data_IF_102114226057
#
_entry.id   IF_102114226057
#
_cell.length_a   1.000
_cell.length_b   1.000
_cell.length_c   1.000
_cell.angle_alpha   90.00
_cell.angle_beta   90.00
_cell.angle_gamma   90.00
#
_symmetry.space_group_name_H-M   'P 1'
#
loop_
_entity.id
_entity.type
_entity.pdbx_description
1 polymer ?
#
# COMPACT_ATOMS: atom_id res chain seq x y z
N UNK A 1 5.67 -12.81 -0.31
CA UNK A 1 5.44 -12.01 -1.74
C UNK A 1 6.95 -11.71 -2.69
N UNK A 2 7.63 -11.01 -1.77
CA UNK A 2 9.26 -10.69 -1.79
C UNK A 2 10.13 -11.40 -2.60
N UNK A 3 9.73 -12.31 -1.94
CA UNK A 3 11.02 -13.54 -2.38
C UNK A 3 10.86 -14.28 -3.54
N UNK A 4 9.61 -14.44 -3.42
CA UNK A 4 8.92 -15.05 -4.95
C UNK A 4 8.99 -13.92 -6.13
N UNK A 5 8.72 -12.37 -6.31
CA UNK A 5 9.85 -11.45 -6.98
C UNK A 5 10.81 -11.67 -7.72
N UNK A 6 11.28 -11.48 -6.12
CA UNK A 6 13.15 -11.96 -6.52
C UNK A 6 13.55 -12.95 -7.39
N UNK A 7 13.03 -14.30 -7.43
CA UNK A 7 12.99 -15.44 -7.79
C UNK A 7 11.92 -15.83 -9.11
N UNK A 8 11.35 -14.68 -9.71
CA UNK A 8 10.58 -14.79 -10.65
C UNK A 8 9.64 -15.63 -10.66
N UNK A 9 9.32 -16.40 -9.54
CA UNK A 9 8.15 -17.52 -9.41
C UNK A 9 6.60 -16.79 -8.76
N UNK A 10 6.19 -15.84 -9.68
CA UNK A 10 5.01 -14.92 -8.94
C UNK A 10 3.65 -15.89 -9.16
N UNK A 11 3.21 -15.41 -7.84
CA UNK A 11 1.94 -15.94 -7.65
C UNK A 11 1.41 -14.76 -6.81
N UNK A 12 -0.28 -14.68 -7.51
CA UNK A 12 -0.83 -13.36 -6.60
C UNK A 12 -0.84 -13.43 -4.73
N UNK A 13 -0.88 -12.61 -4.52
CA UNK A 13 -1.52 -11.23 -3.08
C UNK A 13 -1.70 -12.48 -2.22
N UNK A 14 -2.98 -13.25 -2.36
CA UNK A 14 -4.01 -14.17 -1.73
C UNK A 14 -3.19 -15.18 -1.49
N UNK A 15 -2.33 -15.88 -2.34
CA UNK A 15 -2.08 -17.34 -2.11
C UNK A 15 -0.61 -16.94 -1.40
N UNK A 16 -0.14 -15.67 -1.06
CA UNK A 16 1.08 -15.40 -0.63
C UNK A 16 0.64 -15.32 0.93
N UNK A 17 -0.56 -15.12 0.96
CA UNK A 17 -0.97 -14.00 2.37
C UNK A 17 -1.30 -15.27 2.84
N UNK A 18 -1.96 -16.39 2.11
CA UNK A 18 -2.48 -17.95 2.52
C UNK A 18 -1.37 -18.72 2.75
N UNK A 19 -0.37 -18.41 2.30
CA UNK A 19 1.40 -19.58 2.87
C UNK A 19 1.84 -18.74 3.69
N UNK A 20 1.83 -17.68 4.29
CA UNK A 20 2.49 -17.32 5.24
C UNK A 20 1.37 -17.18 6.43
N UNK A 21 0.27 -17.63 6.35
CA UNK A 21 -0.59 -18.20 7.48
C UNK A 21 -0.41 -19.47 8.04
N UNK A 22 -0.17 -20.28 6.89
CA UNK A 22 0.03 -21.84 6.87
C UNK A 22 1.70 -21.98 7.75
N UNK A 23 2.60 -20.90 7.43
CA UNK A 23 4.07 -20.60 7.64
C UNK A 23 3.67 -20.98 9.32
N UNK A 24 2.91 -19.71 9.59
CA UNK A 24 2.71 -18.78 10.92
C UNK A 24 2.10 -19.84 11.92
N UNK A 25 1.36 -20.43 11.36
CA UNK A 25 0.66 -21.58 12.08
C UNK A 25 1.10 -22.78 12.69
N UNK A 26 2.18 -23.32 11.44
CA UNK A 26 2.87 -23.99 11.40
C UNK A 26 4.25 -24.21 12.30
N UNK A 27 4.82 -22.78 12.45
CA UNK A 27 6.20 -22.24 13.23
C UNK A 27 5.64 -22.44 14.42
N UNK A 28 4.50 -21.21 15.08
CA UNK A 28 4.53 -21.44 16.41
C UNK A 28 3.10 -22.78 16.67
N UNK A 29 2.71 -23.82 16.02
CA UNK A 29 2.57 -25.11 16.65
C UNK A 29 1.05 -24.42 16.57
N UNK A 30 0.07 -23.74 16.51
CA UNK A 30 -1.17 -23.12 16.33
C UNK A 30 -2.16 -23.85 15.29
N UNK A 31 -2.76 -25.43 16.07
CA UNK A 31 -3.90 -26.10 14.81
C UNK A 31 -4.95 -25.00 14.50
N UNK A 32 -4.83 -24.67 13.11
CA UNK A 32 -6.00 -23.82 12.64
C UNK A 32 -7.25 -24.90 12.04
N UNK A 33 -8.06 -24.89 11.92
CA UNK A 33 -8.87 -25.85 11.21
C UNK A 33 -8.90 -24.82 9.38
N UNK A 34 -9.73 -25.77 8.32
CA UNK A 34 -9.44 -25.01 7.03
C UNK A 34 -10.45 -23.95 7.31
N UNK A 35 -11.79 -24.08 7.70
CA UNK A 35 -12.49 -23.17 8.11
C UNK A 35 -12.34 -21.73 8.89
N UNK A 36 -11.60 -21.88 10.28
CA UNK A 36 -10.62 -20.74 10.36
C UNK A 36 -10.07 -19.72 9.48
N UNK A 37 -8.82 -20.80 8.77
CA UNK A 37 -7.88 -20.37 8.42
C UNK A 37 -9.09 -18.99 6.86
N UNK A 38 -10.11 -20.17 6.29
CA UNK A 38 -10.77 -19.24 5.21
C UNK A 38 -11.44 -17.88 5.80
N UNK A 39 -12.18 -18.16 7.57
CA UNK A 39 -12.24 -16.95 8.19
C UNK A 39 -11.39 -15.76 7.70
N UNK A 40 -10.41 -16.33 8.86
CA UNK A 40 -9.11 -15.40 9.00
C UNK A 40 -8.77 -14.31 7.57
N UNK A 41 -8.41 -15.09 6.70
CA UNK A 41 -8.33 -14.42 4.98
C UNK A 41 -9.53 -13.76 4.46
N UNK A 42 -10.97 -14.32 4.97
CA UNK A 42 -11.91 -13.38 4.23
C UNK A 42 -11.92 -12.12 5.51
N UNK A 43 -11.36 -11.71 6.80
CA UNK A 43 -11.40 -10.75 7.40
C UNK A 43 -10.60 -9.94 6.42
N UNK A 44 -9.60 -9.74 5.76
CA UNK A 44 -8.92 -8.78 4.94
C UNK A 44 -9.26 -8.08 3.70
N UNK A 45 -10.46 -8.13 3.58
CA UNK A 45 -11.57 -7.71 3.07
C UNK A 45 -12.81 -6.82 3.47
N UNK A 46 -12.78 -6.89 4.81
CA UNK A 46 -13.55 -6.49 5.81
C UNK A 46 -12.71 -5.67 6.63
N UNK A 47 -11.50 -5.09 6.54
CA UNK A 47 -10.79 -4.15 7.22
C UNK A 47 -11.48 -3.13 7.14
N UNK A 48 -11.51 -2.01 8.61
CA UNK A 48 -12.27 -0.78 8.64
C UNK A 48 -10.64 0.22 8.13
N UNK A 49 -11.11 1.34 7.29
CA UNK A 49 -10.14 2.62 7.13
C UNK A 49 -9.89 2.98 8.72
N UNK A 50 -8.81 3.81 8.70
CA UNK A 50 -8.52 4.30 9.77
C UNK A 50 -9.45 5.57 9.93
N UNK A 51 -9.58 6.30 11.39
CA UNK A 51 -10.25 7.29 11.66
C UNK A 51 -10.35 8.71 10.95
N UNK A 52 -8.59 8.84 10.63
CA UNK A 52 -8.25 9.69 9.46
C UNK A 52 -8.24 9.85 8.50
N UNK A 53 -8.65 8.83 7.99
CA UNK A 53 -8.83 8.49 6.48
C UNK A 53 -9.59 8.88 5.61
N UNK A 54 -10.86 9.03 5.66
CA UNK A 54 -12.11 9.68 5.29
C UNK A 54 -11.53 10.92 5.37
N UNK A 55 -11.37 11.89 6.24
CA UNK A 55 -10.78 13.08 6.43
C UNK A 55 -10.23 13.44 5.51
N UNK A 56 -8.49 13.08 5.75
CA UNK A 56 -7.21 13.04 4.52
C UNK A 56 -8.00 13.14 3.00
N UNK A 57 -8.15 11.66 2.76
CA UNK A 57 -8.68 11.32 1.49
C UNK A 57 -9.65 12.76 0.65
N UNK A 58 -10.72 13.08 1.71
CA UNK A 58 -11.67 14.46 1.45
C UNK A 58 -10.73 16.03 1.28
N UNK A 59 -9.87 15.85 1.92
CA UNK A 59 -9.27 17.25 1.68
C UNK A 59 -8.11 17.19 1.01
N UNK A 60 -7.63 16.25 0.62
CA UNK A 60 -7.05 15.74 -0.84
C UNK A 60 -7.30 16.17 -1.59
N UNK A 61 -8.72 15.47 -2.20
CA UNK A 61 -9.54 15.60 -2.95
C UNK A 61 -9.99 17.03 -3.65
N UNK A 62 -11.06 17.60 -2.37
CA UNK A 62 -10.84 18.97 -2.24
C UNK A 62 -9.72 20.01 -2.91
N UNK A 63 -8.49 19.60 -2.97
CA UNK A 63 -7.48 20.63 -3.71
C UNK A 63 -7.05 20.04 -5.02
N UNK A 64 -7.66 19.19 -5.53
CA UNK A 64 -8.01 18.63 -6.69
C UNK A 64 -6.73 17.61 -7.36
N UNK A 65 -6.37 17.17 -6.35
CA UNK A 65 -5.86 15.82 -6.46
C UNK A 65 -5.55 14.85 -6.88
N UNK A 66 -5.78 14.18 -7.39
CA UNK A 66 -5.85 12.93 -8.27
C UNK A 66 -4.96 11.91 -7.28
N UNK A 67 -6.43 10.98 -6.62
CA UNK A 67 -6.23 9.45 -5.97
C UNK A 67 -6.11 8.33 -6.35
N UNK A 68 -4.92 7.39 -6.45
CA UNK A 68 -4.90 6.12 -6.86
C UNK A 68 -4.57 5.21 -5.77
N UNK A 69 -5.42 4.17 -6.14
CA UNK A 69 -4.71 2.91 -4.67
C UNK A 69 -3.59 1.72 -5.21
N UNK A 70 -2.64 2.29 -4.92
CA UNK A 70 -1.24 1.13 -5.31
C UNK A 70 -0.87 0.43 -4.51
N UNK A 71 -0.99 -1.16 -4.83
CA UNK A 71 -1.33 -2.30 -3.85
C UNK A 71 -0.60 -3.31 -4.75
N UNK A 72 0.24 -4.44 -3.62
CA UNK A 72 0.06 -5.84 -4.14
C UNK A 72 -0.89 -6.65 -4.43
N UNK A 73 -1.64 -6.59 -3.85
CA UNK A 73 -2.91 -7.38 -3.67
C UNK A 73 -3.87 -6.77 -5.49
N UNK A 74 -4.57 -7.87 -5.94
CA UNK A 74 -5.29 -7.63 -7.21
C UNK A 74 -6.39 -6.49 -7.43
N UNK A 75 -6.56 -6.00 -8.64
CA UNK A 75 -7.25 -5.54 -8.74
C UNK A 75 -9.01 -5.11 -8.19
N UNK A 76 -9.81 -6.56 -7.96
CA UNK A 76 -10.02 -7.06 -7.72
C UNK A 76 -10.89 -6.83 -6.46
N UNK A 77 -9.57 -7.71 -5.40
CA UNK A 77 -9.47 -7.36 -4.09
C UNK A 77 -9.40 -6.34 -3.35
N UNK A 78 -8.63 -5.07 -3.68
CA UNK A 78 -8.45 -4.22 -3.51
C UNK A 78 -9.72 -3.01 -3.82
N UNK A 79 -10.20 -3.47 -4.51
CA UNK A 79 -11.57 -2.45 -5.15
C UNK A 79 -12.82 -2.78 -4.00
N UNK A 80 -12.90 -4.58 -3.60
CA UNK A 80 -13.85 -4.70 -2.51
C UNK A 80 -13.42 -4.53 -1.14
N UNK A 81 -11.71 -4.57 -0.62
CA UNK A 81 -11.72 -3.65 0.44
C UNK A 81 -12.05 -2.45 0.50
N UNK A 82 -11.86 -1.38 -0.46
CA UNK A 82 -12.13 0.30 -0.74
C UNK A 82 -13.71 0.54 -0.74
N UNK A 83 -14.45 -0.73 -0.90
CA UNK A 83 -15.92 -0.58 -1.02
C UNK A 83 -16.41 -1.23 0.07
N UNK A 84 -16.21 -2.24 1.29
CA UNK A 84 -16.33 -2.18 2.34
C UNK A 84 -15.66 -1.44 3.08
N UNK A 85 -14.82 -1.00 3.07
CA UNK A 85 -14.16 0.35 3.98
C UNK A 85 -15.03 1.74 3.58
N UNK A 86 -16.30 2.00 2.87
CA UNK A 86 -16.15 2.99 2.20
C UNK A 86 -15.68 4.44 1.63
N UNK A 87 -14.66 3.55 1.25
CA UNK A 87 -13.45 5.01 0.77
C UNK A 87 -13.28 4.49 -0.68
N UNK A 88 -13.66 3.75 -1.41
CA UNK A 88 -13.58 3.63 -2.91
C UNK A 88 -13.85 4.73 -3.44
N UNK A 89 -14.86 5.52 -3.64
CA UNK A 89 -15.37 6.49 -4.11
C UNK A 89 -14.24 8.05 -4.10
N UNK A 90 -13.20 8.18 -3.68
CA UNK A 90 -11.97 8.67 -3.37
C UNK A 90 -11.02 8.79 -4.32
N UNK A 91 -11.05 7.73 -4.83
CA UNK A 91 -10.21 7.15 -5.71
C UNK A 91 -10.66 7.14 -7.11
N UNK A 92 -9.27 7.59 -8.19
CA UNK A 92 -9.67 7.83 -9.73
C UNK A 92 -9.78 6.38 -10.04
N UNK A 93 -8.59 5.39 -9.69
CA UNK A 93 -8.59 4.28 -10.01
C UNK A 93 -7.48 3.11 -9.13
N UNK A 94 -7.43 2.38 -9.48
CA UNK A 94 -6.59 0.92 -8.60
C UNK A 94 -5.39 0.20 -9.63
N UNK A 95 -4.12 0.62 -8.89
CA UNK A 95 -3.07 0.30 -9.75
C UNK A 95 -2.21 -1.09 -9.28
N UNK A 96 -2.51 -2.45 -9.69
CA UNK A 96 -1.97 -3.01 -8.60
C UNK A 96 -0.59 -3.70 -9.69
N UNK A 97 0.69 -4.25 -8.78
CA UNK A 97 1.51 -4.91 -8.87
C UNK A 97 0.87 -6.32 -9.37
N UNK A 98 0.08 -7.08 -9.63
CA UNK A 98 -0.50 -8.41 -10.08
C UNK A 98 -0.66 -8.25 -11.66
N UNK A 99 -0.95 -7.06 -12.01
CA UNK A 99 -0.76 -6.44 -13.60
C UNK A 99 0.48 -6.83 -14.37
N UNK A 100 1.28 -6.67 -13.56
CA UNK A 100 2.99 -6.94 -13.98
C UNK A 100 3.93 -8.27 -13.92
N UNK A 101 3.20 -9.03 -12.46
CA UNK A 101 3.75 -10.29 -11.92
C UNK A 101 4.75 -9.71 -11.11
N UNK A 102 4.64 -8.81 -10.31
CA UNK A 102 6.13 -8.62 -9.17
C UNK A 102 5.52 -7.92 -8.08
N UNK A 103 6.28 -7.64 -6.97
CA UNK A 103 5.87 -7.09 -5.85
C UNK A 103 6.57 -5.21 -5.47
N UNK A 104 5.79 -4.93 -4.61
CA UNK A 104 6.81 -3.74 -4.00
C UNK A 104 7.82 -4.67 -3.51
N UNK A 105 8.83 -3.76 -2.73
CA UNK A 105 9.46 -2.65 -3.79
C UNK A 105 10.56 -2.77 -4.75
N UNK A 106 10.44 -3.98 -6.11
CA UNK A 106 10.64 -3.70 -7.51
C UNK A 106 10.27 -2.58 -8.19
N UNK A 107 11.56 -1.91 -8.71
CA UNK A 107 11.20 -0.64 -9.40
C UNK A 107 10.52 -0.56 -10.43
N UNK A 108 10.21 -1.63 -10.76
CA UNK A 108 9.08 -1.89 -12.20
C UNK A 108 7.35 -1.67 -11.80
N UNK A 109 7.36 -1.79 -10.00
CA UNK A 109 6.00 -1.13 -9.81
C UNK A 109 6.14 -0.05 -9.85
N UNK A 110 7.05 0.76 -9.37
CA UNK A 110 6.71 2.14 -9.37
C UNK A 110 6.63 2.80 -10.65
N UNK A 111 7.39 2.42 -11.88
CA UNK A 111 7.26 2.49 -13.04
C UNK A 111 5.80 2.17 -13.82
N UNK A 112 5.38 1.05 -13.45
CA UNK A 112 4.03 0.26 -14.04
C UNK A 112 2.70 1.56 -13.55
N UNK A 113 3.16 2.27 -11.53
CA UNK A 113 2.08 3.55 -11.17
C UNK A 113 1.92 4.37 -11.95
N UNK A 114 3.00 5.11 -12.11
CA UNK A 114 3.42 6.59 -12.85
C UNK A 114 2.79 6.12 -14.75
N UNK A 115 2.98 4.96 -15.06
CA UNK A 115 2.28 4.75 -16.47
C UNK A 115 1.03 4.72 -16.22
N UNK A 116 0.18 4.01 -15.49
CA UNK A 116 -1.06 3.55 -15.26
C UNK A 116 -2.22 5.31 -14.98
N UNK A 117 -1.33 6.30 -13.54
CA UNK A 117 -1.60 7.35 -13.53
C UNK A 117 -1.70 8.59 -14.70
N UNK A 118 -0.65 8.28 -15.61
CA UNK A 118 -0.05 9.25 -16.63
C UNK A 118 0.80 10.21 -15.60
N UNK A 119 1.29 10.36 -14.86
CA UNK A 119 2.18 11.28 -14.15
C UNK A 119 3.59 10.84 -14.40
N UNK A 120 4.37 12.47 -13.97
CA UNK A 120 5.49 12.49 -13.84
C UNK A 120 6.37 11.90 -12.19
N UNK A 121 7.41 11.42 -12.37
CA UNK A 121 8.09 10.81 -11.26
C UNK A 121 8.08 12.23 -10.05
N UNK A 122 8.54 13.51 -10.38
CA UNK A 122 8.46 14.60 -9.32
C UNK A 122 6.88 15.01 -8.91
N UNK A 123 5.92 14.56 -9.91
CA UNK A 123 4.48 14.67 -9.65
C UNK A 123 3.83 13.94 -8.46
N UNK A 124 4.34 12.46 -8.59
CA UNK A 124 4.12 11.56 -8.23
C UNK A 124 4.41 10.96 -6.26
N UNK A 125 3.51 11.16 -5.54
CA UNK A 125 3.47 11.30 -4.23
C UNK A 125 3.36 9.15 -3.60
N UNK A 126 4.01 8.64 -3.14
CA UNK A 126 3.71 7.37 -2.33
C UNK A 126 3.29 7.86 -1.04
N UNK A 127 2.32 7.17 -0.13
CA UNK A 127 1.65 7.56 1.08
C UNK A 127 1.82 6.01 1.56
N UNK A 128 2.45 6.05 2.28
CA UNK A 128 2.38 4.69 3.04
C UNK A 128 2.94 4.65 4.84
N UNK A 129 2.22 3.32 5.44
CA UNK A 129 3.21 3.16 6.52
C UNK A 129 4.24 1.82 6.55
N UNK A 130 4.65 1.66 5.75
CA UNK A 130 5.66 0.48 5.17
C UNK A 130 7.10 1.56 5.13
N UNK A 131 8.04 1.08 5.75
CA UNK A 131 9.44 1.77 5.28
C UNK A 131 10.25 1.46 3.81
N UNK A 132 9.87 -0.05 3.64
CA UNK A 132 10.23 -0.51 2.16
C UNK A 132 9.43 0.00 0.88
N UNK A 133 8.18 0.31 1.16
CA UNK A 133 7.38 0.96 0.11
C UNK A 133 7.52 2.71 0.37
N UNK A 134 8.08 2.85 1.14
CA UNK A 134 8.34 4.50 1.07
C UNK A 134 9.69 4.47 -0.01
N UNK A 135 11.07 4.17 0.56
CA UNK A 135 12.04 3.80 0.07
C UNK A 135 11.79 3.65 -1.10
N UNK A 136 11.47 2.54 -1.94
CA UNK A 136 11.05 1.90 -3.05
C UNK A 136 10.74 3.14 -4.08
N UNK A 137 9.33 4.43 -3.40
CA UNK A 137 8.93 5.06 -4.40
C UNK A 137 10.42 6.21 -4.59
N UNK A 138 10.76 6.58 -3.88
CA UNK A 138 11.80 7.36 -3.71
C UNK A 138 12.94 7.15 -4.26
N UNK A 139 13.27 5.54 -4.33
CA UNK A 139 14.60 5.33 -4.99
C UNK A 139 13.77 5.02 -6.40
N UNK A 140 12.90 5.35 -7.12
CA UNK A 140 12.16 5.22 -8.32
C UNK A 140 11.91 7.05 -8.86
N UNK A 141 12.38 7.63 -8.03
CA UNK A 141 12.35 9.37 -8.24
C UNK A 141 10.85 9.77 -7.53
N UNK A 142 10.04 9.29 -7.36
CA UNK A 142 8.86 9.96 -6.58
C UNK A 142 9.18 10.41 -5.26
N UNK A 143 8.11 11.00 -4.73
CA UNK A 143 8.19 11.72 -3.50
C UNK A 143 7.89 10.36 -2.67
N UNK A 144 7.36 10.72 -1.26
CA UNK A 144 6.63 9.47 -0.28
C UNK A 144 6.55 10.49 0.85
N UNK A 145 5.31 10.01 1.41
CA UNK A 145 5.11 10.15 2.65
C UNK A 145 4.92 9.22 4.18
N UNK A 146 5.93 9.01 4.76
CA UNK A 146 5.99 7.96 5.55
C UNK A 146 5.04 7.97 7.02
N UNK A 147 3.60 7.13 6.62
CA UNK A 147 3.25 7.26 7.90
C UNK A 147 3.00 6.34 9.12
N UNK A 148 3.88 7.51 10.16
CA UNK A 148 4.10 6.76 11.21
C UNK A 148 2.99 6.63 12.06
N UNK A 149 2.36 6.02 12.40
CA UNK A 149 0.88 6.14 13.14
C UNK A 149 1.13 5.57 14.58
N UNK A 150 2.09 5.01 15.17
CA UNK A 150 3.06 5.14 16.36
C UNK A 150 4.41 5.38 16.55
N UNK A 151 4.60 6.09 17.41
CA UNK A 151 6.03 6.10 17.80
C UNK A 151 7.30 5.64 18.48
N UNK A 152 6.11 4.19 18.56
CA UNK A 152 7.25 2.71 18.21
C UNK A 152 7.77 2.41 16.97
N UNK A 153 7.17 2.79 15.93
CA UNK A 153 7.60 2.23 14.72
C UNK A 153 8.65 2.86 14.38
N UNK A 154 9.68 2.04 13.76
CA UNK A 154 10.90 2.88 13.01
C UNK A 154 11.40 2.56 11.47
N UNK A 155 11.60 3.51 10.84
CA UNK A 155 12.41 3.71 9.69
C UNK A 155 12.89 2.84 9.59
N UNK A 156 13.40 2.07 7.99
CA UNK A 156 14.72 1.70 7.87
C UNK A 156 15.79 1.85 7.66
N UNK A 157 16.66 1.92 8.25
CA UNK A 157 17.88 2.84 7.80
C UNK A 157 18.93 2.66 7.70
N UNK A 158 18.62 2.99 6.04
CA UNK A 158 19.08 2.52 4.87
C UNK A 158 20.10 4.18 3.87
N UNK A 159 19.47 5.09 4.58
CA UNK A 159 20.07 6.22 4.37
C UNK A 159 19.23 6.69 3.30
N UNK A 160 18.14 6.46 3.05
CA UNK A 160 16.96 6.89 2.31
C UNK A 160 16.03 7.99 2.86
N UNK A 161 15.71 8.71 3.42
CA UNK A 161 14.64 9.58 4.19
C UNK A 161 13.21 9.66 3.18
N UNK A 162 12.10 9.75 4.02
CA UNK A 162 11.18 9.92 3.51
C UNK A 162 11.03 11.78 3.34
N UNK A 163 10.11 11.80 2.20
CA UNK A 163 9.82 13.55 2.17
C UNK A 163 9.12 14.31 3.20
N UNK A 164 8.47 13.69 4.10
CA UNK A 164 7.63 14.21 4.73
C UNK A 164 7.15 12.31 5.68
N UNK A 165 7.13 12.40 7.08
CA UNK A 165 6.76 11.92 8.37
C UNK A 165 5.49 12.70 8.42
N UNK A 166 4.85 11.90 8.88
CA UNK A 166 3.42 12.22 9.17
C UNK A 166 2.70 11.17 9.76
N UNK A 167 1.43 11.85 11.19
CA UNK A 167 1.10 10.92 12.29
C UNK A 167 -0.03 10.24 11.86
N UNK A 168 -1.05 10.93 10.57
CA UNK A 168 -1.86 10.48 10.38
C UNK A 168 -2.26 11.13 8.32
N UNK A 169 -2.93 10.18 7.86
CA UNK A 169 -3.76 11.01 6.67
C UNK A 169 -4.35 12.52 6.66
N UNK A 170 -4.71 13.14 7.64
CA UNK A 170 -5.30 14.11 7.85
C UNK A 170 -4.04 15.23 7.51
N UNK A 171 -3.06 15.06 8.01
CA UNK A 171 -1.84 16.18 8.06
C UNK A 171 -1.08 16.18 6.64
N UNK A 172 -1.22 14.93 5.70
CA UNK A 172 -1.00 14.96 4.49
C UNK A 172 -0.86 16.43 3.28
N UNK A 173 -2.25 17.23 3.65
CA UNK A 173 -2.55 18.17 2.30
C UNK A 173 -1.49 19.05 2.74
N UNK A 174 -1.21 19.57 3.68
CA UNK A 174 -0.52 20.76 4.16
C UNK A 174 0.92 20.87 3.57
N UNK A 175 1.47 19.58 3.18
CA UNK A 175 3.09 19.10 2.83
C UNK A 175 2.46 18.93 1.23
N UNK A 176 1.59 18.68 0.50
CA UNK A 176 1.40 18.81 -0.70
C UNK A 176 1.50 20.24 -1.59
N UNK A 177 0.58 21.24 -0.50
CA UNK A 177 0.08 22.04 -1.26
C UNK A 177 1.29 23.21 -0.89
N UNK A 178 2.32 22.91 -0.19
CA UNK A 178 2.94 23.96 -0.07
C UNK A 178 4.54 23.34 -1.22
N UNK A 179 4.39 22.56 -1.54
CA UNK A 179 5.39 22.15 -2.91
C UNK A 179 4.54 22.44 -3.94
N UNK A 180 3.67 22.84 -4.52
CA UNK A 180 3.24 23.34 -5.73
C UNK A 180 4.11 24.55 -6.17
#
# INVERSE_FOLDING_TARGET
AFRRGLKEKYENFGVCTRQALDYTCQHYGIPLSEAQRNDLLAGYSTLPAFDDVAAGLGQLRGAAIELYAFSNGSRNAVDELLNNAGIRGFFQGIVSCDDINTFKPNPAVYRHFLKESNSSSEDAWLVSSNPFDVIGAISAGMRAAWVQRSSASVFDPWGIEPTVTIGGLDQLHEHLVRTA
#
